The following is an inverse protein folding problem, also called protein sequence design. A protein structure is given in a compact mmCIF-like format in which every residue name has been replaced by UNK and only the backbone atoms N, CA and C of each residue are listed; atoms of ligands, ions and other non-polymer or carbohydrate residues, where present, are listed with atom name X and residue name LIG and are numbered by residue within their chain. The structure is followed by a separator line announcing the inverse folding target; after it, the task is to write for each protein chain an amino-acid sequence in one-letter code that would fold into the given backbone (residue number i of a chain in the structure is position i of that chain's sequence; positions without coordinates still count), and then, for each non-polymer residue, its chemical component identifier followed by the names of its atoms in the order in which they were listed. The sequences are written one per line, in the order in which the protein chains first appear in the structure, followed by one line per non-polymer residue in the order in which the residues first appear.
data_IF_386502816651
#
_entry.id   IF_386502816651
#
_cell.length_a   1.000
_cell.length_b   1.000
_cell.length_c   1.000
_cell.angle_alpha   90.00
_cell.angle_beta   90.00
_cell.angle_gamma   90.00
#
_symmetry.space_group_name_H-M   'P 1'
#
loop_
_entity.id
_entity.type
_entity.pdbx_description
1 polymer ?
#
# COMPACT_ATOMS: atom_id res chain seq x y z
N UNK A 1 -3.67 -8.45 12.97
CA UNK A 1 -3.14 -7.40 13.30
C UNK A 1 -3.19 -6.45 13.93
N UNK A 2 -2.06 -5.76 14.10
CA UNK A 2 -1.97 -4.27 14.82
C UNK A 2 -1.72 -3.41 14.19
N UNK A 3 -2.23 -2.00 14.37
CA UNK A 3 -2.13 -0.74 14.03
C UNK A 3 -1.26 0.06 14.69
N UNK A 4 -0.34 -0.15 15.31
CA UNK A 4 0.47 0.81 16.34
C UNK A 4 0.47 2.57 16.51
N UNK A 5 0.16 3.10 15.10
CA UNK A 5 0.04 4.48 14.69
C UNK A 5 -0.91 5.13 15.18
N UNK A 6 -2.37 3.65 14.72
CA UNK A 6 -3.53 4.39 15.03
C UNK A 6 -4.49 3.21 15.93
N UNK A 7 -4.12 2.76 16.86
CA UNK A 7 -4.60 2.34 17.70
C UNK A 7 -5.61 1.32 18.02
N UNK A 8 -6.07 0.56 16.59
CA UNK A 8 -6.55 -0.08 16.01
C UNK A 8 -5.85 -1.73 15.64
N UNK A 9 -7.51 -2.62 15.90
CA UNK A 9 -6.89 -4.10 15.29
C UNK A 9 -7.60 -4.22 14.32
N UNK A 10 -7.14 -4.86 13.05
CA UNK A 10 -7.30 -5.82 11.65
C UNK A 10 -7.48 -6.69 11.73
N UNK A 11 -8.44 -7.61 11.36
CA UNK A 11 -8.85 -8.76 10.80
C UNK A 11 -9.68 -9.18 9.34
N UNK A 12 -9.34 -10.02 9.14
CA UNK A 12 -10.85 -10.97 8.17
C UNK A 12 -11.71 -11.67 9.54
N UNK A 13 -12.61 -12.13 8.41
CA UNK A 13 -13.85 -12.87 8.65
C UNK A 13 -13.36 -14.42 9.11
N UNK A 14 -12.62 -14.74 8.38
CA UNK A 14 -12.06 -16.07 8.41
C UNK A 14 -10.40 -16.25 9.47
N UNK A 15 -10.43 -16.21 10.35
CA UNK A 15 -9.49 -16.45 10.98
C UNK A 15 -8.45 -17.80 10.20
N UNK A 16 -7.76 -18.40 9.78
CA UNK A 16 -7.05 -19.33 9.97
C UNK A 16 -6.90 -19.76 8.01
N UNK A 17 -7.73 -19.11 7.56
CA UNK A 17 -7.71 -19.53 6.17
C UNK A 17 -6.92 -18.54 5.38
N UNK A 18 -6.68 -17.46 6.03
CA UNK A 18 -6.29 -16.19 5.44
C UNK A 18 -6.59 -15.25 4.01
N UNK A 19 -7.90 -15.60 4.08
CA UNK A 19 -8.95 -14.61 3.31
C UNK A 19 -10.12 -15.08 3.72
N UNK A 20 -11.47 -13.94 3.34
CA UNK A 20 -12.97 -13.60 3.99
C UNK A 20 -13.82 -13.00 3.45
N UNK A 21 -14.73 -13.22 3.95
CA UNK A 21 -15.93 -12.05 3.44
C UNK A 21 -16.22 -10.81 3.60
N UNK A 22 -14.77 -10.53 4.93
CA UNK A 22 -15.32 -9.32 5.36
C UNK A 22 -13.92 -8.66 5.89
N UNK A 23 -12.99 -7.96 6.05
CA UNK A 23 -12.10 -7.37 7.11
C UNK A 23 -12.99 -6.41 8.14
N UNK A 24 -12.61 -6.46 9.33
CA UNK A 24 -13.24 -5.48 10.11
C UNK A 24 -11.64 -4.50 10.97
N UNK A 25 -12.13 -3.78 11.20
CA UNK A 25 -10.82 -2.70 11.67
C UNK A 25 -11.82 -2.41 12.82
N UNK A 26 -10.76 -2.05 14.22
CA UNK A 26 -11.70 -1.79 15.13
C UNK A 26 -10.49 -0.89 16.11
N UNK A 27 -11.49 0.57 16.02
CA UNK A 27 -10.62 1.04 16.85
C UNK A 27 -10.37 1.30 18.46
N UNK A 28 -9.70 1.20 18.89
CA UNK A 28 -9.22 0.76 20.61
C UNK A 28 -9.12 1.69 21.72
N UNK A 29 -9.74 3.58 20.68
CA UNK A 29 -9.84 4.42 21.29
C UNK A 29 -10.97 4.50 21.72
N UNK A 30 -12.24 4.29 20.72
CA UNK A 30 -13.65 4.88 20.96
C UNK A 30 -14.52 3.76 20.74
N UNK A 31 -14.11 2.48 21.10
CA UNK A 31 -14.39 1.26 20.69
C UNK A 31 -15.59 1.28 19.04
N UNK A 32 -15.22 1.79 17.82
CA UNK A 32 -15.78 1.94 17.07
C UNK A 32 -14.97 0.37 16.07
N UNK A 33 -16.23 -0.16 15.42
CA UNK A 33 -15.76 -1.24 14.65
C UNK A 33 -16.71 -0.39 13.07
N UNK A 34 -15.92 -0.31 12.04
CA UNK A 34 -15.68 -0.41 10.43
C UNK A 34 -15.26 -1.41 10.14
N UNK A 35 -16.29 -2.33 9.25
CA UNK A 35 -16.34 -3.37 8.27
C UNK A 35 -16.33 -2.83 6.78
N UNK A 36 -15.33 -3.75 6.20
CA UNK A 36 -14.75 -3.99 4.55
C UNK A 36 -15.65 -4.44 4.09
N UNK A 37 -16.70 -4.74 3.45
CA UNK A 37 -17.42 -6.23 2.93
C UNK A 37 -16.81 -6.70 1.77
N UNK A 38 -16.42 -7.91 1.18
CA UNK A 38 -16.11 -8.30 0.02
C UNK A 38 -16.91 -8.20 -1.44
N UNK A 39 -18.28 -7.33 -1.04
CA UNK A 39 -19.11 -6.46 -1.89
C UNK A 39 -19.89 -8.00 -2.58
N UNK A 40 -19.21 -9.29 -3.40
CA UNK A 40 -19.74 -10.23 -4.23
C UNK A 40 -19.25 -11.68 -3.56
N UNK A 41 -19.94 -12.26 -3.51
CA UNK A 41 -20.18 -13.59 -2.93
C UNK A 41 -18.88 -14.44 -3.62
N UNK A 42 -18.38 -14.28 -4.41
CA UNK A 42 -17.57 -14.95 -5.37
C UNK A 42 -16.11 -14.62 -5.25
N UNK A 43 -15.96 -13.25 -4.20
CA UNK A 43 -15.34 -12.50 -3.72
C UNK A 43 -14.54 -12.74 -2.31
N UNK A 44 -13.62 -12.93 -1.91
CA UNK A 44 -13.03 -12.42 -1.04
C UNK A 44 -11.98 -11.70 -0.65
N UNK A 45 -11.81 -11.11 0.71
CA UNK A 45 -10.92 -10.31 1.45
C UNK A 45 -9.91 -11.14 1.69
N UNK A 46 -8.86 -10.62 0.85
CA UNK A 46 -7.16 -11.11 2.19
C UNK A 46 -6.51 -9.97 2.50
N UNK A 47 -6.05 -9.61 3.89
CA UNK A 47 -6.08 -8.57 4.45
C UNK A 47 -4.18 -9.28 4.09
N UNK A 48 -3.40 -8.22 3.80
CA UNK A 48 -2.44 -8.25 3.34
C UNK A 48 -1.29 -7.25 4.55
N UNK A 49 -1.29 -6.56 4.87
CA UNK A 49 -0.88 -6.08 6.04
C UNK A 49 -1.21 -4.42 6.39
N UNK A 50 -0.47 -3.71 7.73
CA UNK A 50 -0.89 -2.41 7.98
C UNK A 50 0.20 -1.36 7.94
N UNK A 51 0.51 -0.18 6.93
CA UNK A 51 1.51 0.80 6.41
C UNK A 51 0.90 1.55 6.85
N UNK A 52 2.10 2.37 7.36
CA UNK A 52 1.90 3.85 8.04
C UNK A 52 0.24 4.35 8.31
N UNK A 53 -0.08 3.49 9.16
CA UNK A 53 -1.80 3.74 9.43
C UNK A 53 -2.85 3.73 8.79
N UNK A 54 -2.48 2.79 7.66
CA UNK A 54 -3.59 2.38 6.23
C UNK A 54 -3.54 0.99 6.50
N UNK A 55 -4.76 0.46 6.48
CA UNK A 55 -5.03 -0.52 6.14
C UNK A 55 -4.95 -1.18 4.25
N UNK A 56 -3.87 -2.26 4.08
CA UNK A 56 -3.45 -2.75 2.59
C UNK A 56 -3.93 -4.20 2.63
N UNK A 57 -5.20 -4.31 1.43
CA UNK A 57 -5.95 -5.68 1.14
C UNK A 57 -5.53 -5.77 -0.32
N UNK A 58 -6.08 -7.29 -0.11
CA UNK A 58 -6.63 -7.43 -1.68
C UNK A 58 -7.49 -8.25 -1.86
N UNK A 59 -8.46 -7.84 -3.35
CA UNK A 59 -9.85 -8.88 -3.86
C UNK A 59 -9.52 -9.73 -4.02
N UNK A 60 -9.31 -10.73 -3.98
CA UNK A 60 -9.30 -12.51 -4.53
C UNK A 60 -10.91 -12.82 -4.83
N UNK A 61 -10.53 -13.13 -6.07
CA UNK A 61 -11.70 -14.50 -6.96
C UNK A 61 -11.70 -15.76 -6.27
N UNK A 62 -12.65 -15.88 -5.75
CA UNK A 62 -12.53 -17.66 -5.31
C UNK A 62 -12.54 -18.42 -6.06
N UNK A 63 -12.66 -18.51 -7.86
CA UNK A 63 -12.47 -19.27 -8.60
C UNK A 63 -10.99 -19.45 -8.88
N UNK A 64 -10.17 -18.09 -8.74
CA UNK A 64 -8.85 -18.25 -8.52
C UNK A 64 -7.92 -18.66 -7.38
N UNK A 65 -8.57 -18.97 -6.50
CA UNK A 65 -7.76 -19.93 -5.36
C UNK A 65 -7.37 -21.26 -5.72
N UNK A 66 -6.38 -21.54 -5.89
CA UNK A 66 -5.57 -23.03 -5.78
C UNK A 66 -4.83 -23.59 -4.81
N UNK A 67 -5.38 -24.70 -5.17
CA UNK A 67 -4.84 -25.41 -3.73
C UNK A 67 -3.60 -26.29 -4.23
N UNK A 68 -1.99 -26.15 -3.74
CA UNK A 68 -1.56 -26.90 -4.34
C UNK A 68 -0.94 -28.31 -4.03
N UNK A 69 -0.12 -29.28 -4.22
CA UNK A 69 -0.42 -30.52 -4.62
C UNK A 69 0.49 -30.51 -2.84
N UNK A 70 1.08 -30.11 -2.31
CA UNK A 70 1.35 -30.00 -0.50
C UNK A 70 0.05 -29.35 0.32
N UNK A 71 -0.80 -29.12 -0.36
CA UNK A 71 -1.99 -28.87 1.02
C UNK A 71 -1.77 -27.86 0.81
N UNK A 72 -0.72 -26.43 0.53
CA UNK A 72 -0.91 -25.30 0.65
C UNK A 72 -2.11 -24.40 -0.38
N UNK A 73 -2.48 -23.47 0.32
CA UNK A 73 -3.02 -22.68 -0.82
C UNK A 73 -2.23 -21.37 -1.68
N UNK A 74 -2.70 -21.16 -2.97
CA UNK A 74 -2.15 -19.88 -4.01
C UNK A 74 -3.62 -19.01 -3.54
N UNK A 75 -3.55 -18.09 -3.10
CA UNK A 75 -4.51 -17.10 -3.42
C UNK A 75 -3.98 -15.66 -3.70
N UNK A 76 -4.40 -15.58 -4.97
CA UNK A 76 -4.03 -14.55 -6.16
C UNK A 76 -4.82 -13.21 -5.45
N UNK A 77 -4.26 -11.96 -5.21
CA UNK A 77 -5.30 -10.82 -5.73
C UNK A 77 -5.09 -10.25 -7.01
N UNK A 78 -6.39 -10.10 -7.68
CA UNK A 78 -6.61 -9.27 -8.78
C UNK A 78 -6.47 -8.00 -8.72
N UNK A 79 -6.83 -7.29 -7.20
CA UNK A 79 -6.55 -5.83 -6.89
C UNK A 79 -5.91 -6.23 -5.40
N UNK A 80 -5.64 -4.66 -5.16
CA UNK A 80 -4.89 -4.43 -4.23
C UNK A 80 -5.29 -2.67 -3.90
N UNK A 81 -6.16 -2.97 -2.73
CA UNK A 81 -6.86 -1.32 -1.93
C UNK A 81 -5.96 -0.90 -0.82
N UNK A 82 -5.91 -0.22 -0.81
CA UNK A 82 -5.37 0.83 0.90
C UNK A 82 -6.45 1.83 1.44
N UNK A 83 -7.11 1.13 2.37
CA UNK A 83 -8.15 2.24 3.33
C UNK A 83 -7.50 2.59 4.55
N UNK A 84 -7.85 3.90 4.87
CA UNK A 84 -8.05 4.42 6.59
C UNK A 84 -8.09 3.68 7.31
N UNK A 85 -8.26 3.93 8.55
CA UNK A 85 -9.43 3.61 9.72
C UNK A 85 -10.43 3.62 9.68
N UNK A 86 -10.99 4.22 9.15
CA UNK A 86 -12.63 4.43 8.82
C UNK A 86 -12.83 4.19 7.50
N UNK A 87 -11.97 2.97 6.83
CA UNK A 87 -12.04 2.06 5.90
C UNK A 87 -12.87 2.81 4.60
N UNK A 88 -12.47 3.96 4.68
CA UNK A 88 -12.01 4.95 3.24
C UNK A 88 -11.36 4.19 2.39
N UNK A 89 -11.50 4.19 1.01
CA UNK A 89 -10.46 3.41 -0.03
C UNK A 89 -9.48 4.77 -0.40
N UNK A 90 -8.52 4.81 0.10
CA UNK A 90 -7.76 5.67 -0.73
C UNK A 90 -6.93 5.87 -1.67
N UNK A 91 -6.31 4.42 -2.43
CA UNK A 91 -5.74 3.83 -3.49
C UNK A 91 -6.45 2.25 -3.94
N UNK A 92 -6.26 2.16 -4.79
CA UNK A 92 -6.78 1.31 -5.53
C UNK A 92 -5.96 0.68 -6.72
N UNK A 93 -5.16 -0.47 -6.79
CA UNK A 93 -3.87 -1.21 -7.97
C UNK A 93 -4.38 -2.03 -8.50
N UNK A 94 -4.56 -2.36 -9.72
CA UNK A 94 -4.66 -3.19 -10.50
C UNK A 94 -3.85 -3.40 -11.56
N UNK A 95 -3.64 -4.58 -11.94
CA UNK A 95 -2.78 -4.74 -13.73
C UNK A 95 -3.45 -5.82 -14.36
N UNK A 96 -3.75 -5.37 -15.94
CA UNK A 96 -4.32 -6.11 -16.51
C UNK A 96 -3.89 -7.24 -16.59
N UNK A 97 -4.24 -8.65 -16.99
CA UNK A 97 -4.10 -10.08 -17.05
C UNK A 97 -2.72 -10.14 -15.47
N UNK A 98 -2.53 -9.70 -14.89
CA UNK A 98 -1.94 -10.56 -13.62
C UNK A 98 -2.29 -10.10 -12.61
N UNK A 99 -2.05 -10.58 -11.48
CA UNK A 99 -2.34 -10.57 -9.87
C UNK A 99 -1.03 -10.34 -8.74
N UNK A 100 -1.49 -10.05 -7.69
CA UNK A 100 -0.36 -9.79 -7.00
C UNK A 100 -0.72 -10.79 -5.76
N UNK A 101 0.63 -12.00 -5.71
CA UNK A 101 0.79 -13.03 -5.00
C UNK A 101 1.12 -12.73 -3.93
N UNK A 102 1.99 -11.59 -3.28
CA UNK A 102 2.58 -11.26 -2.04
C UNK A 102 3.27 -10.00 -1.64
N UNK A 103 3.01 -9.24 -0.64
CA UNK A 103 3.41 -7.70 -0.48
C UNK A 103 4.62 -7.62 0.43
N UNK A 104 5.31 -7.04 0.16
CA UNK A 104 6.54 -6.13 1.56
C UNK A 104 6.45 -4.75 1.44
N UNK A 105 6.33 -4.15 2.82
CA UNK A 105 6.31 -3.11 2.53
C UNK A 105 7.90 -2.61 3.09
N UNK A 106 8.32 -1.07 2.64
CA UNK A 106 9.47 -0.31 3.02
C UNK A 106 9.05 1.31 3.15
N UNK A 107 8.91 1.51 4.44
CA UNK A 107 8.23 2.74 4.40
C UNK A 107 6.98 3.55 4.11
N UNK A 108 7.02 4.38 3.07
CA UNK A 108 5.34 4.30 2.38
C UNK A 108 5.49 3.40 0.96
N UNK A 109 6.38 2.76 0.57
CA UNK A 109 6.27 2.10 -0.75
C UNK A 109 5.77 0.78 -0.24
N UNK A 110 5.13 0.26 -0.91
CA UNK A 110 4.35 -1.54 -1.21
C UNK A 110 5.21 -2.10 -2.49
N UNK A 111 6.16 -2.52 -2.00
CA UNK A 111 6.69 -3.37 -3.36
C UNK A 111 5.71 -4.57 -3.47
N UNK A 112 5.38 -5.38 -4.52
CA UNK A 112 4.49 -6.57 -5.18
C UNK A 112 4.60 -7.20 -5.96
N UNK A 113 4.57 -8.56 -5.37
CA UNK A 113 5.55 -9.32 -6.56
C UNK A 113 3.86 -9.67 -7.60
N UNK A 114 4.21 -10.07 -8.54
CA UNK A 114 3.22 -10.04 -9.64
C UNK A 114 3.18 -11.73 -10.25
N UNK A 115 2.05 -11.96 -10.69
CA UNK A 115 2.14 -13.36 -11.07
C UNK A 115 0.98 -13.29 -11.96
N UNK A 116 1.15 -14.36 -13.08
CA UNK A 116 -0.08 -15.03 -14.13
C UNK A 116 -0.62 -16.55 -14.17
N UNK A 117 -1.40 -16.13 -14.26
CA UNK A 117 -2.25 -17.81 -14.15
C UNK A 117 -1.52 -18.85 -15.26
N UNK A 118 -1.56 -19.71 -15.11
CA UNK A 118 -0.41 -20.79 -16.31
C UNK A 118 -1.53 -22.17 -15.71
N UNK A 119 -2.51 -22.37 -16.29
CA UNK A 119 -3.07 -23.65 -16.40
C UNK A 119 -3.68 -23.74 -15.01
N UNK A 120 -3.66 -24.60 -14.14
CA UNK A 120 -4.00 -25.21 -12.71
C UNK A 120 -2.88 -23.86 -11.55
N UNK A 121 -1.74 -23.22 -12.53
CA UNK A 121 -1.08 -22.77 -11.11
C UNK A 121 -0.50 -21.04 -11.47
N UNK A 122 0.37 -20.74 -10.56
CA UNK A 122 0.71 -19.19 -11.13
C UNK A 122 1.83 -19.28 -11.19
N UNK A 123 2.96 -18.37 -12.29
CA UNK A 123 3.86 -18.60 -12.29
C UNK A 123 3.90 -16.96 -12.29
N UNK A 124 5.33 -16.51 -11.28
CA UNK A 124 5.73 -15.14 -11.02
C UNK A 124 6.16 -14.58 -12.66
N UNK A 125 5.90 -13.17 -12.79
CA UNK A 125 6.13 -12.46 -13.50
C UNK A 125 6.82 -11.14 -14.05
N UNK A 126 7.27 -10.79 -12.18
CA UNK A 126 8.51 -9.68 -11.96
C UNK A 126 7.75 -9.06 -10.78
N UNK A 127 8.02 -7.73 -10.59
CA UNK A 127 7.66 -7.00 -9.26
C UNK A 127 6.78 -5.62 -9.95
N UNK A 128 6.37 -5.25 -9.07
CA UNK A 128 5.41 -3.62 -8.88
C UNK A 128 5.85 -3.16 -7.99
N UNK A 129 5.28 -1.56 -7.82
CA UNK A 129 5.55 -0.73 -6.39
C UNK A 129 4.46 0.56 -6.85
N UNK A 130 3.91 0.57 -5.42
CA UNK A 130 2.77 1.57 -5.42
C UNK A 130 3.65 2.53 -3.99
N UNK A 131 3.02 3.35 -3.73
CA UNK A 131 3.04 4.67 -2.88
C UNK A 131 1.98 4.42 -1.89
N UNK A 132 1.77 4.52 -0.65
CA UNK A 132 1.28 4.26 0.26
C UNK A 132 0.02 5.77 0.72
N UNK A 133 0.90 6.84 0.56
CA UNK A 133 0.35 7.89 0.69
C UNK A 133 0.37 8.34 -1.01
N UNK A 134 -0.92 9.39 -1.39
CA UNK A 134 -0.79 10.42 -2.47
C UNK A 134 0.71 11.23 -2.13
N UNK A 135 1.50 11.52 -2.62
CA UNK A 135 2.63 12.60 -2.62
C UNK A 135 1.96 13.32 -2.24
N UNK A 136 2.03 13.72 -0.79
CA UNK A 136 1.71 15.07 -0.24
C UNK A 136 2.93 15.86 -0.72
N UNK A 137 2.76 16.87 -2.01
CA UNK A 137 4.00 17.46 -2.14
C UNK A 137 4.35 18.18 -0.92
N UNK A 138 5.36 17.67 -0.75
CA UNK A 138 6.73 18.51 0.11
C UNK A 138 5.80 19.86 0.82
N UNK A 139 5.05 20.08 1.84
CA UNK A 139 4.99 21.84 1.89
C UNK A 139 6.12 22.10 2.88
N UNK A 140 7.18 20.87 3.45
CA UNK A 140 8.40 21.56 4.25
C UNK A 140 9.27 21.80 4.01
N UNK A 141 9.83 22.92 3.90
CA UNK A 141 11.30 23.04 3.56
C UNK A 141 12.16 22.15 3.97
N UNK A 142 13.18 21.88 3.68
CA UNK A 142 14.12 20.69 3.55
C UNK A 142 15.35 21.72 3.51
N UNK A 143 16.63 20.73 4.20
CA UNK A 143 18.01 21.18 3.87
C UNK A 143 18.80 19.98 2.90
N UNK A 144 19.21 19.88 2.43
CA UNK A 144 20.02 18.50 1.82
C UNK A 144 21.55 19.12 1.35
N UNK A 145 22.21 18.54 1.31
CA UNK A 145 23.21 18.81 0.92
C UNK A 145 23.94 17.43 0.21
N UNK A 146 24.61 18.06 -1.27
CA UNK A 146 25.45 17.00 -2.18
C UNK A 146 27.20 17.22 -2.07
N UNK A 147 27.85 16.28 -2.42
CA UNK A 147 29.28 16.52 -3.13
C UNK A 147 29.57 17.10 -4.46
N UNK A 148 30.10 17.89 -4.74
CA UNK A 148 29.94 18.59 -6.07
C UNK A 148 31.16 17.67 -6.40
N UNK A 149 31.86 17.49 -7.59
CA UNK A 149 32.42 17.19 -8.23
C UNK A 149 34.29 17.53 -8.12
N UNK A 150 34.16 18.68 -7.02
CA UNK A 150 35.39 18.98 -6.72
C UNK A 150 35.86 18.79 -5.28
N UNK A 151 34.96 17.53 -4.49
CA UNK A 151 34.72 17.77 -3.37
C UNK A 151 34.50 18.34 -2.39
N UNK A 152 34.30 19.50 -2.49
CA UNK A 152 32.97 20.13 -1.75
C UNK A 152 31.73 20.37 -1.31
N UNK A 153 31.56 20.28 0.09
CA UNK A 153 30.15 20.20 0.26
C UNK A 153 29.38 21.38 -0.30
N UNK A 154 28.13 20.82 -0.78
CA UNK A 154 27.06 22.22 -1.32
C UNK A 154 26.00 21.86 -0.38
N UNK A 155 25.49 23.29 0.49
CA UNK A 155 24.15 22.88 1.11
C UNK A 155 23.10 23.76 0.44
N UNK A 156 22.09 23.09 0.12
CA UNK A 156 21.07 23.99 -0.65
C UNK A 156 19.34 23.42 0.49
N UNK A 157 18.60 24.77 -0.09
CA UNK A 157 17.30 24.39 0.51
C UNK A 157 16.29 23.69 -0.29
N UNK A 158 15.99 22.74 -0.20
CA UNK A 158 14.68 22.20 -1.37
C UNK A 158 13.54 22.86 -0.65
N UNK A 159 12.90 23.42 -1.68
CA UNK A 159 11.64 23.91 -1.71
C UNK A 159 10.57 23.02 -1.92
N UNK A 160 8.83 22.78 -1.90
CA UNK A 160 8.31 22.00 -2.19
C UNK A 160 8.08 22.04 -3.85
N UNK A 161 7.66 21.47 -4.55
CA UNK A 161 7.46 21.17 -6.20
C UNK A 161 5.71 22.06 -6.33
N UNK A 162 5.51 22.85 -4.89
CA UNK A 162 4.19 23.73 -5.40
C UNK A 162 4.67 25.00 -5.50
N UNK A 163 5.87 25.34 -4.92
CA UNK A 163 6.28 26.46 -4.78
C UNK A 163 6.40 27.56 -5.56
N UNK A 164 6.11 28.50 -5.73
CA UNK A 164 5.95 29.67 -7.03
C UNK A 164 6.50 31.08 -6.04
N UNK A 165 7.14 31.35 -6.99
CA UNK A 165 8.02 32.83 -6.79
C UNK A 165 6.85 34.10 -7.50
N UNK A 166 6.64 34.78 -6.64
CA UNK A 166 5.92 35.92 -7.06
C UNK A 166 6.53 37.11 -7.80
N UNK A 167 7.97 36.91 -7.49
CA UNK A 167 8.85 37.74 -7.82
C UNK A 167 10.48 37.51 -7.88
N UNK A 168 11.28 37.38 -9.08
CA UNK A 168 12.21 37.00 -8.85
C UNK A 168 13.14 37.81 -7.86
N UNK A 169 14.43 37.37 -7.25
CA UNK A 169 14.98 37.82 -5.71
C UNK A 169 15.90 38.96 -6.28
N UNK A 170 15.74 39.87 -6.41
CA UNK A 170 16.66 41.19 -5.94
C UNK A 170 18.15 41.24 -6.10
N UNK A 171 19.17 41.25 -6.81
CA UNK A 171 20.33 41.05 -6.18
C UNK A 171 20.99 42.18 -5.46
N UNK A 172 21.18 42.15 -4.01
CA UNK A 172 21.27 42.79 -3.19
C UNK A 172 22.90 43.90 -3.54
N UNK A 173 22.63 45.37 -3.98
CA UNK A 173 23.57 45.48 -4.27
C UNK A 173 24.93 45.62 -3.43
N UNK A 174 26.22 44.92 -3.82
CA UNK A 174 27.79 45.06 -3.40
C UNK A 174 28.44 45.94 -3.03
#
# INVERSE_FOLDING_TARGET
MTMEKANCYVWSSSMGRGYGDSLTIYNLENDEKTVIPSEDKNVSIRLLGVIEGNVVFGRVRNSDIVTNADGSKTIPCYQIEIADTAGQIKKTYTKDGQYVQSIRANGNVINMKLCKKSGASYTETGEDSILTATQQESTKISYESRVTSKSLTEWYIQLPSSFTMEAAPKKAAG
#
